data_IF_838126633372
#
_entry.id   IF_838126633372
#
_cell.length_a   1.000
_cell.length_b   1.000
_cell.length_c   1.000
_cell.angle_alpha   90.00
_cell.angle_beta   90.00
_cell.angle_gamma   90.00
#
_symmetry.space_group_name_H-M   'P 1'
#
loop_
_entity.id
_entity.type
_entity.pdbx_description
1 polymer ?
#
# COMPACT_ATOMS: atom_id res chain seq x y z
N UNK A 1 15.06 7.05 33.27
CA UNK A 1 14.85 8.63 32.01
C UNK A 1 13.86 7.32 30.90
N UNK A 2 13.03 6.53 30.93
CA UNK A 2 11.78 6.33 29.90
C UNK A 2 12.14 7.46 28.65
N UNK A 3 12.38 6.95 27.47
CA UNK A 3 12.82 7.57 26.38
C UNK A 3 11.45 7.81 25.90
N UNK A 4 11.02 8.81 26.01
CA UNK A 4 9.46 9.14 24.90
C UNK A 4 9.38 8.58 23.72
N UNK A 5 8.60 7.25 23.68
CA UNK A 5 8.61 7.22 22.52
C UNK A 5 7.44 7.60 21.67
N UNK A 6 7.65 8.95 20.99
CA UNK A 6 6.60 9.61 20.12
C UNK A 6 6.33 8.99 18.99
N UNK A 7 5.54 8.27 18.57
CA UNK A 7 5.30 7.51 17.56
C UNK A 7 4.13 8.42 16.90
N UNK A 8 3.61 8.15 15.95
CA UNK A 8 3.03 9.15 14.96
C UNK A 8 1.63 8.13 14.86
N UNK A 9 1.10 8.18 15.10
CA UNK A 9 -0.42 6.67 15.22
C UNK A 9 -1.80 7.39 15.02
N UNK A 10 -2.55 6.94 14.17
CA UNK A 10 -3.88 7.06 13.95
C UNK A 10 -4.96 6.84 14.80
N UNK A 11 -5.85 6.99 15.90
CA UNK A 11 -5.88 5.84 16.84
C UNK A 11 -7.39 5.44 16.29
N UNK A 12 -7.83 3.93 16.08
CA UNK A 12 -8.85 3.58 15.39
C UNK A 12 -9.71 3.06 16.79
N UNK A 13 -11.26 3.36 16.74
CA UNK A 13 -12.34 3.14 18.01
C UNK A 13 -12.92 2.27 16.99
N UNK A 14 -13.14 0.88 17.82
CA UNK A 14 -14.11 -0.02 17.29
C UNK A 14 -15.58 0.21 18.41
N UNK A 15 -16.35 0.16 17.89
CA UNK A 15 -17.54 0.59 18.29
C UNK A 15 -18.04 -0.36 19.33
N UNK A 16 -17.78 -1.48 19.35
CA UNK A 16 -18.60 -2.93 20.20
C UNK A 16 -17.71 -3.39 20.35
N UNK A 17 -17.55 -4.82 21.68
CA UNK A 17 -16.92 -5.71 22.47
C UNK A 17 -16.80 -6.39 21.81
N UNK A 18 -17.92 -7.04 20.80
CA UNK A 18 -17.90 -8.23 19.99
C UNK A 18 -17.86 -7.74 18.79
N UNK A 19 -17.22 -8.62 17.90
CA UNK A 19 -17.03 -8.51 16.48
C UNK A 19 -17.73 -9.94 15.75
N UNK A 20 -19.10 -9.65 14.78
CA UNK A 20 -19.72 -10.36 14.18
C UNK A 20 -19.49 -10.79 13.27
N UNK A 21 -17.90 -12.29 12.51
CA UNK A 21 -17.27 -12.55 11.12
C UNK A 21 -18.26 -13.17 10.17
N UNK A 22 -17.89 -13.15 9.25
CA UNK A 22 -18.43 -13.86 8.23
C UNK A 22 -16.82 -14.51 7.97
N UNK A 23 -17.37 -16.20 8.45
CA UNK A 23 -16.25 -17.36 8.39
C UNK A 23 -16.67 -18.96 8.22
N UNK A 24 -15.80 -19.60 7.63
CA UNK A 24 -15.98 -20.87 7.65
C UNK A 24 -15.29 -21.45 8.33
N UNK A 25 -16.44 -22.59 9.49
CA UNK A 25 -15.45 -23.28 10.49
C UNK A 25 -14.42 -24.25 9.18
N UNK A 26 -13.47 -24.86 9.29
CA UNK A 26 -12.57 -25.80 8.66
C UNK A 26 -12.38 -26.81 9.23
N UNK A 27 -12.53 -28.23 8.80
CA UNK A 27 -12.49 -29.17 9.37
C UNK A 27 -11.11 -29.99 9.67
N UNK A 28 -10.88 -30.97 10.31
CA UNK A 28 -9.41 -31.41 11.17
C UNK A 28 -8.56 -31.82 9.57
N UNK A 29 -7.50 -31.63 9.69
CA UNK A 29 -6.84 -31.58 7.99
C UNK A 29 -6.84 -30.58 6.71
N UNK A 30 -7.88 -29.93 6.49
CA UNK A 30 -7.83 -29.09 5.47
C UNK A 30 -7.18 -28.30 5.61
N UNK A 31 -6.53 -28.10 4.20
CA UNK A 31 -5.76 -27.15 3.60
C UNK A 31 -6.00 -26.45 2.31
N UNK A 32 -7.74 -25.51 2.49
CA UNK A 32 -8.18 -24.75 1.31
C UNK A 32 -7.20 -24.06 1.00
N UNK A 33 -6.80 -23.80 -0.67
CA UNK A 33 -6.52 -22.47 -0.98
C UNK A 33 -7.45 -21.35 -1.17
N UNK A 34 -7.41 -20.43 -0.28
CA UNK A 34 -8.56 -19.21 -0.60
C UNK A 34 -7.87 -18.13 -1.34
N UNK A 35 -8.82 -17.14 -1.87
CA UNK A 35 -8.10 -15.91 -2.66
C UNK A 35 -7.44 -15.11 -1.37
N UNK A 36 -6.96 -14.39 -1.95
CA UNK A 36 -6.35 -12.82 -0.98
C UNK A 36 -7.41 -12.50 -0.07
N UNK A 37 -8.66 -12.49 -0.54
CA UNK A 37 -9.82 -11.65 0.85
C UNK A 37 -10.02 -12.59 2.04
N UNK A 38 -9.44 -14.24 1.71
CA UNK A 38 -10.29 -14.70 3.06
C UNK A 38 -8.74 -14.91 4.20
N UNK A 39 -8.32 -15.28 5.20
CA UNK A 39 -7.82 -15.43 6.06
C UNK A 39 -7.64 -16.72 7.01
N UNK A 40 -6.70 -17.35 7.51
CA UNK A 40 -7.26 -18.72 8.11
C UNK A 40 -6.82 -18.28 9.59
N UNK A 41 -7.70 -18.48 10.73
CA UNK A 41 -6.74 -18.33 12.08
C UNK A 41 -7.74 -19.08 13.04
N UNK A 42 -7.02 -19.39 13.73
CA UNK A 42 -7.57 -20.41 15.18
C UNK A 42 -8.33 -19.04 16.10
N UNK A 43 -9.75 -19.76 16.20
CA UNK A 43 -10.89 -18.97 17.47
C UNK A 43 -11.15 -20.21 18.00
N UNK A 44 -10.58 -19.94 19.52
CA UNK A 44 -10.87 -21.10 20.84
C UNK A 44 -10.26 -22.61 20.13
N UNK A 45 -9.57 -22.74 19.96
CA UNK A 45 -9.15 -23.85 19.64
C UNK A 45 -9.36 -24.61 18.31
N UNK A 46 -10.48 -23.99 17.27
CA UNK A 46 -10.88 -24.26 15.84
C UNK A 46 -10.67 -23.43 15.27
N UNK A 47 -10.22 -23.85 13.77
CA UNK A 47 -9.38 -22.79 12.64
C UNK A 47 -10.56 -22.42 11.63
N UNK A 48 -10.46 -21.34 11.20
CA UNK A 48 -11.72 -20.49 10.55
C UNK A 48 -11.29 -19.91 9.69
N UNK A 49 -11.74 -20.38 7.96
CA UNK A 49 -11.65 -19.64 6.99
C UNK A 49 -12.73 -17.78 7.48
N UNK A 50 -12.25 -16.94 7.44
CA UNK A 50 -12.52 -15.90 7.89
C UNK A 50 -12.35 -14.65 6.82
N UNK A 51 -13.39 -14.19 6.20
CA UNK A 51 -13.10 -13.28 4.98
C UNK A 51 -13.31 -11.97 5.68
N UNK A 52 -11.98 -11.16 5.61
CA UNK A 52 -11.36 -10.07 5.65
C UNK A 52 -11.51 -8.75 4.96
N UNK A 53 -11.55 -9.41 3.67
CA UNK A 53 -11.35 -7.87 2.60
C UNK A 53 -12.71 -8.32 1.57
N UNK A 54 -13.33 -7.48 0.30
CA UNK A 54 -14.43 -7.47 -0.43
C UNK A 54 -13.99 -8.65 -1.35
N UNK A 55 -14.79 -9.76 -1.49
CA UNK A 55 -15.04 -10.62 -2.79
C UNK A 55 -15.94 -11.76 -1.93
N UNK A 56 -16.29 -12.73 -2.77
CA UNK A 56 -17.63 -13.75 -2.45
C UNK A 56 -17.02 -14.90 -1.61
N UNK A 57 -17.83 -14.78 -0.52
CA UNK A 57 -17.49 -15.66 1.04
C UNK A 57 -17.32 -17.29 0.40
N UNK A 58 -16.52 -17.57 0.92
CA UNK A 58 -16.34 -19.07 0.75
C UNK A 58 -18.17 -19.90 1.16
N UNK A 59 -18.06 -20.79 0.45
CA UNK A 59 -19.57 -22.19 0.37
C UNK A 59 -19.73 -21.85 1.78
N UNK A 60 -20.79 -21.90 2.68
CA UNK A 60 -20.84 -22.48 4.14
C UNK A 60 -20.15 -21.31 5.16
N UNK A 61 -19.93 -20.04 4.82
CA UNK A 61 -19.73 -19.19 6.23
C UNK A 61 -20.65 -18.87 6.75
N UNK A 62 -21.05 -18.70 7.97
CA UNK A 62 -21.37 -18.41 9.17
C UNK A 62 -21.37 -17.33 9.80
N UNK A 63 -21.60 -16.66 10.49
CA UNK A 63 -21.69 -15.19 11.54
C UNK A 63 -20.67 -15.99 13.04
N UNK A 64 -19.81 -15.72 13.02
CA UNK A 64 -18.99 -15.85 14.37
C UNK A 64 -18.81 -14.87 15.44
N UNK A 65 -19.26 -14.38 16.25
CA UNK A 65 -18.89 -13.64 17.14
C UNK A 65 -17.51 -13.87 17.73
N UNK A 66 -16.52 -12.85 17.91
CA UNK A 66 -15.72 -12.98 18.55
C UNK A 66 -15.13 -11.41 19.28
N UNK A 67 -14.44 -11.78 20.49
CA UNK A 67 -14.46 -10.71 21.49
C UNK A 67 -12.50 -9.98 20.67
N UNK A 68 -12.57 -8.77 20.33
CA UNK A 68 -11.32 -8.43 19.21
C UNK A 68 -10.52 -8.04 20.84
N UNK A 69 -10.80 -8.05 22.06
CA UNK A 69 -10.14 -7.93 23.16
C UNK A 69 -9.05 -9.61 23.35
N UNK A 70 -9.57 -10.55 22.95
CA UNK A 70 -9.12 -11.80 23.01
C UNK A 70 -8.77 -12.19 21.51
N UNK A 71 -8.91 -11.71 20.45
CA UNK A 71 -7.94 -11.84 19.43
C UNK A 71 -7.89 -10.01 18.80
N UNK A 72 -7.17 -9.63 18.69
CA UNK A 72 -6.59 -8.39 18.53
C UNK A 72 -5.47 -8.90 17.14
N UNK A 73 -5.24 -9.99 16.59
CA UNK A 73 -4.82 -9.74 15.25
C UNK A 73 -5.61 -9.96 14.26
N UNK A 74 -6.49 -10.33 14.44
CA UNK A 74 -7.88 -10.98 13.77
C UNK A 74 -8.34 -9.06 13.07
N UNK A 75 -9.12 -8.69 14.53
CA UNK A 75 -9.29 -7.06 14.41
C UNK A 75 -8.47 -6.41 13.65
N UNK A 76 -6.96 -6.07 13.94
CA UNK A 76 -5.98 -5.46 13.23
C UNK A 76 -6.16 -5.71 11.63
N UNK A 77 -6.56 -6.93 11.17
CA UNK A 77 -6.17 -7.62 9.98
C UNK A 77 -7.39 -6.78 9.06
N UNK A 78 -9.06 -7.19 9.86
CA UNK A 78 -10.19 -6.35 9.15
C UNK A 78 -9.89 -4.55 9.42
N UNK A 79 -9.58 -3.91 10.30
CA UNK A 79 -9.26 -2.53 10.25
C UNK A 79 -8.65 -2.69 9.37
N UNK A 80 -7.25 -2.88 9.24
CA UNK A 80 -6.46 -2.45 8.05
C UNK A 80 -6.83 -2.82 6.70
N UNK A 81 -7.84 -4.06 6.56
CA UNK A 81 -8.32 -4.30 4.92
C UNK A 81 -9.56 -3.35 4.56
N UNK A 82 -10.14 -2.82 5.38
CA UNK A 82 -11.45 -1.77 5.86
C UNK A 82 -10.98 -0.50 5.30
N UNK A 83 -10.00 -0.07 5.84
CA UNK A 83 -9.18 0.86 5.35
C UNK A 83 -8.68 1.23 3.86
N UNK A 84 -7.86 -0.01 3.58
CA UNK A 84 -7.75 0.00 2.14
C UNK A 84 -8.29 -0.23 0.86
N UNK A 85 -9.72 -0.38 1.70
CA UNK A 85 -10.81 -0.68 0.89
C UNK A 85 -11.76 0.71 0.22
N UNK A 86 -11.64 0.92 1.91
CA UNK A 86 -11.91 2.54 1.58
C UNK A 86 -11.42 3.82 0.61
N UNK A 87 -10.34 3.25 0.89
CA UNK A 87 -9.52 4.49 0.02
C UNK A 87 -9.59 3.92 -2.05
N UNK A 88 -9.29 2.72 -1.70
CA UNK A 88 -9.57 1.78 -2.93
C UNK A 88 -10.97 2.36 -3.74
N UNK A 89 -12.40 2.35 -2.75
CA UNK A 89 -13.68 2.69 -3.39
C UNK A 89 -13.74 4.52 -3.96
N UNK A 90 -12.42 5.16 -3.55
CA UNK A 90 -12.51 6.60 -3.18
C UNK A 90 -11.31 7.09 -4.51
N UNK A 91 -11.19 5.86 -5.48
CA UNK A 91 -10.08 5.55 -6.41
C UNK A 91 -8.62 5.67 -6.54
N UNK A 92 -8.32 5.30 -5.42
CA UNK A 92 -6.56 5.09 -4.96
C UNK A 92 -6.33 3.80 -5.72
N UNK A 93 -4.80 3.17 -6.35
CA UNK A 93 -4.58 2.28 -6.12
C UNK A 93 -4.00 1.58 -5.29
N UNK A 94 -4.39 0.12 -5.00
CA UNK A 94 -3.66 -0.66 -3.29
C UNK A 94 -2.90 -1.32 -3.61
N UNK A 95 -1.15 -1.29 -3.27
CA UNK A 95 -0.27 -2.38 -3.28
C UNK A 95 -0.33 -2.71 -2.17
N UNK A 96 -0.84 -3.82 -1.30
CA UNK A 96 -0.66 -4.64 -0.90
C UNK A 96 1.16 -5.18 -0.27
N UNK A 97 1.16 -5.03 0.76
CA UNK A 97 2.88 -5.94 1.52
C UNK A 97 2.55 -6.31 2.05
N UNK A 98 3.62 -7.49 3.00
CA UNK A 98 3.79 -8.32 4.63
C UNK A 98 3.65 -7.34 5.51
N UNK A 99 2.44 -6.42 5.77
CA UNK A 99 2.29 -6.13 6.96
C UNK A 99 2.50 -4.65 6.90
N UNK A 100 2.31 -3.86 5.42
CA UNK A 100 2.09 -3.16 5.43
C UNK A 100 1.35 -2.52 4.00
N UNK A 101 0.46 -1.63 4.04
CA UNK A 101 -0.09 -1.70 2.71
C UNK A 101 0.12 -0.08 2.00
N UNK A 102 0.02 0.09 0.44
CA UNK A 102 0.27 1.23 0.24
C UNK A 102 -1.03 2.04 -0.60
N UNK A 103 -1.44 3.13 -0.43
CA UNK A 103 -2.37 4.13 -1.43
C UNK A 103 -1.80 4.83 -2.18
N UNK A 104 -2.14 4.57 -3.25
CA UNK A 104 -1.61 5.97 -4.14
C UNK A 104 -2.40 6.66 -5.36
N UNK A 105 -2.88 7.82 -5.42
CA UNK A 105 -3.60 8.55 -6.33
C UNK A 105 -2.69 9.25 -7.08
N UNK A 106 -2.82 9.62 -8.36
CA UNK A 106 -2.26 9.87 -9.09
C UNK A 106 -2.61 11.92 -9.41
N UNK A 107 -1.01 12.85 -8.99
CA UNK A 107 -1.11 13.58 -9.19
C UNK A 107 -0.22 14.65 -10.15
N UNK A 108 -0.85 14.90 -10.55
CA UNK A 108 -0.74 16.53 -11.53
C UNK A 108 0.79 17.00 -11.37
N UNK A 109 2.31 17.01 -11.59
CA UNK A 109 2.28 17.98 -11.32
C UNK A 109 3.55 19.22 -12.28
N UNK A 110 2.95 20.19 -12.24
CA UNK A 110 3.42 21.07 -12.73
C UNK A 110 4.74 21.50 -13.31
N UNK A 111 4.67 21.12 -14.65
CA UNK A 111 6.57 21.07 -15.17
C UNK A 111 6.74 19.69 -15.48
N UNK A 112 6.34 18.93 -15.35
CA UNK A 112 6.84 17.64 -15.03
C UNK A 112 6.09 16.96 -16.66
N UNK A 113 7.59 16.19 -17.22
CA UNK A 113 7.26 16.10 -18.87
C UNK A 113 5.97 14.81 -18.38
N UNK A 114 5.20 14.58 -19.16
CA UNK A 114 4.32 13.98 -20.08
C UNK A 114 4.41 12.59 -19.89
N UNK A 115 5.97 12.03 -20.34
CA UNK A 115 6.23 10.88 -20.20
C UNK A 115 6.47 10.10 -18.62
N UNK A 116 6.41 11.40 -17.77
CA UNK A 116 6.34 10.84 -16.55
C UNK A 116 4.72 11.27 -15.94
N UNK A 117 4.56 10.02 -15.06
CA UNK A 117 3.32 10.30 -14.01
C UNK A 117 3.94 10.34 -12.73
N UNK A 118 3.14 10.96 -11.57
CA UNK A 118 3.52 11.14 -10.13
C UNK A 118 2.19 10.74 -9.56
N UNK A 119 2.65 10.00 -8.60
CA UNK A 119 1.08 9.73 -7.71
C UNK A 119 1.89 10.13 -6.13
N UNK A 120 1.40 11.01 -5.44
CA UNK A 120 1.08 10.98 -3.71
C UNK A 120 0.55 9.57 -3.15
N UNK A 121 1.25 9.03 -2.22
CA UNK A 121 0.41 7.90 -1.31
C UNK A 121 0.86 7.92 -0.05
N UNK A 122 -0.07 6.69 0.87
CA UNK A 122 -0.05 6.87 1.96
C UNK A 122 0.55 5.10 2.36
N UNK A 123 1.70 5.10 3.05
CA UNK A 123 2.23 3.84 3.47
C UNK A 123 1.56 3.43 4.79
N UNK A 124 0.56 2.54 4.76
CA UNK A 124 -0.53 1.94 6.37
C UNK A 124 0.56 1.11 6.71
N UNK A 125 0.39 1.21 8.29
CA UNK A 125 0.89 -0.02 8.71
C UNK A 125 -0.32 -0.43 10.10
N UNK A 126 -0.78 -1.02 10.36
CA UNK A 126 -1.66 -1.35 11.53
C UNK A 126 -0.83 -1.53 12.54
N UNK A 127 -1.61 -1.62 13.97
CA UNK A 127 -0.63 -1.94 15.06
C UNK A 127 -2.06 -2.58 15.90
N UNK A 128 -1.73 -2.66 17.24
CA UNK A 128 -2.40 -2.83 18.43
C UNK A 128 -1.10 -2.80 19.85
N UNK A 129 -2.18 -2.17 20.24
CA UNK A 129 -0.76 -2.28 21.67
C UNK A 129 -1.90 -3.22 22.65
N UNK A 130 -1.71 -4.29 23.86
CA UNK A 130 -2.52 -4.43 24.37
C UNK A 130 -2.10 -3.75 25.85
N UNK A 131 -3.02 -3.31 26.62
CA UNK A 131 -2.63 -2.18 27.97
C UNK A 131 -3.51 -2.77 28.69
N UNK A 132 -3.19 -3.65 29.63
CA UNK A 132 -4.09 -4.12 30.78
C UNK A 132 -5.17 -5.12 30.50
N UNK A 133 -6.30 -4.35 30.65
CA UNK A 133 -7.86 -4.90 30.58
C UNK A 133 -7.75 -4.73 29.05
N UNK A 134 -7.58 -3.64 28.62
CA UNK A 134 -7.89 -2.95 26.94
C UNK A 134 -7.11 -3.27 25.95
N UNK A 135 -7.35 -2.90 24.47
CA UNK A 135 -6.51 -3.18 23.86
C UNK A 135 -6.72 -1.74 22.53
N UNK A 136 -5.71 -0.69 22.65
CA UNK A 136 -5.88 0.01 21.45
C UNK A 136 -5.22 -0.22 19.73
N UNK A 137 -5.76 0.27 19.02
CA UNK A 137 -5.78 -0.70 17.90
C UNK A 137 -5.04 1.15 17.09
N UNK A 138 -4.01 0.67 16.49
CA UNK A 138 -3.78 1.95 15.63
C UNK A 138 -3.76 1.75 13.68
N UNK A 139 -3.44 2.87 13.33
CA UNK A 139 -2.67 2.82 11.91
C UNK A 139 -1.29 4.00 12.00
N UNK A 140 -0.22 3.44 11.60
CA UNK A 140 0.78 4.51 11.34
C UNK A 140 0.53 4.73 10.25
N UNK A 141 0.41 5.76 9.88
CA UNK A 141 0.12 6.33 8.68
C UNK A 141 1.75 7.56 8.17
N UNK A 142 1.88 7.45 6.86
CA UNK A 142 3.10 7.83 6.73
C UNK A 142 3.19 8.41 4.90
N UNK A 143 3.55 9.86 4.71
CA UNK A 143 3.45 10.10 3.25
C UNK A 143 4.96 8.76 2.39
N UNK A 144 4.32 9.00 1.66
CA UNK A 144 5.08 7.91 0.29
C UNK A 144 4.52 8.76 -0.92
N UNK A 145 5.81 8.40 -2.01
CA UNK A 145 5.48 8.66 -3.73
C UNK A 145 5.32 7.03 -4.38
N UNK A 146 5.16 7.33 -6.05
CA UNK A 146 5.67 6.41 -6.53
C UNK A 146 5.56 7.63 -8.22
N UNK A 147 7.11 7.03 -8.96
CA UNK A 147 6.78 7.16 -10.04
C UNK A 147 6.61 6.56 -10.87
N UNK A 148 6.39 6.11 -12.47
CA UNK A 148 6.39 5.72 -13.37
C UNK A 148 6.28 6.14 -14.79
N UNK A 149 6.65 5.55 -15.79
CA UNK A 149 6.68 6.02 -16.73
C UNK A 149 5.00 5.95 -17.67
N UNK A 150 4.91 7.07 -18.39
CA UNK A 150 3.29 6.72 -18.81
C UNK A 150 3.36 5.66 -19.92
N UNK A 151 4.80 6.06 -21.36
CA UNK A 151 4.20 4.62 -21.53
C UNK A 151 4.87 3.40 -21.86
N UNK A 152 4.50 2.65 -21.88
CA UNK A 152 5.08 1.29 -22.10
C UNK A 152 6.58 1.06 -22.78
N UNK A 153 7.16 -0.29 -22.88
CA UNK A 153 8.57 -0.31 -23.70
C UNK A 153 8.25 -0.50 -24.96
N UNK A 154 6.82 -1.30 -25.57
CA UNK A 154 6.55 -1.27 -26.64
C UNK A 154 6.10 0.31 -26.90
N UNK A 155 5.64 1.40 -26.66
CA UNK A 155 5.42 2.56 -27.32
C UNK A 155 6.80 3.54 -27.12
N UNK A 156 7.92 3.06 -26.21
CA UNK A 156 8.88 4.00 -26.18
C UNK A 156 10.06 3.52 -26.31
N UNK A 157 10.68 3.59 -27.55
CA UNK A 157 12.01 3.10 -27.71
C UNK A 157 13.38 3.79 -26.70
N UNK A 158 12.83 4.70 -25.60
CA UNK A 158 14.02 5.12 -24.99
C UNK A 158 14.04 4.31 -24.36
N UNK A 159 13.09 3.98 -23.46
CA UNK A 159 12.35 2.85 -22.12
C UNK A 159 13.10 1.37 -22.56
N UNK A 160 13.01 1.11 -24.18
CA UNK A 160 13.76 0.00 -24.62
C UNK A 160 14.89 -0.02 -24.42
N UNK A 161 15.69 0.67 -24.53
CA UNK A 161 17.09 1.32 -23.99
C UNK A 161 17.93 0.79 -22.82
N UNK A 162 16.80 1.16 -22.00
CA UNK A 162 17.08 1.53 -20.71
C UNK A 162 16.66 -0.39 -19.69
N UNK A 163 15.75 -1.21 -20.58
CA UNK A 163 15.48 -2.64 -19.96
C UNK A 163 16.32 -3.51 -19.65
N UNK A 164 17.27 -2.97 -19.43
CA UNK A 164 18.64 -4.49 -20.21
C UNK A 164 19.92 -3.67 -18.77
N UNK A 165 18.94 -2.26 -18.41
CA UNK A 165 20.01 -1.64 -17.11
C UNK A 165 19.08 -1.50 -15.84
N UNK A 166 17.90 -1.38 -16.33
CA UNK A 166 17.13 -1.38 -14.96
C UNK A 166 16.25 -2.43 -14.66
N UNK A 167 15.52 -2.56 -13.72
CA UNK A 167 14.39 -2.95 -13.71
C UNK A 167 13.23 -2.67 -14.21
N UNK A 168 12.68 -3.85 -14.52
CA UNK A 168 11.03 -3.68 -15.48
C UNK A 168 9.92 -4.26 -14.66
N UNK A 169 9.14 -3.15 -14.73
CA UNK A 169 7.73 -4.37 -14.06
C UNK A 169 6.14 -3.79 -14.65
N UNK A 170 5.60 -4.96 -14.51
CA UNK A 170 4.28 -5.12 -15.45
C UNK A 170 3.67 -6.25 -14.80
N UNK A 171 2.52 -5.57 -15.37
CA UNK A 171 1.37 -6.60 -14.28
C UNK A 171 0.97 -7.38 -16.17
N UNK A 172 0.50 -8.65 -15.69
CA UNK A 172 0.07 -10.30 -16.64
C UNK A 172 -1.54 -9.92 -15.95
N UNK A 173 -1.95 -10.63 -17.22
CA UNK A 173 -3.73 -10.76 -17.65
C UNK A 173 -4.37 -11.42 -16.54
N UNK A 174 -3.23 -11.83 -15.34
CA UNK A 174 -4.70 -12.48 -14.19
C UNK A 174 -4.22 -11.79 -13.40
N UNK A 175 -4.05 -10.40 -13.26
CA UNK A 175 -3.16 -9.27 -12.26
C UNK A 175 -2.13 -9.04 -11.20
N UNK A 176 -1.69 -10.43 -11.48
CA UNK A 176 -0.87 -10.86 -10.52
C UNK A 176 0.54 -9.58 -11.40
N UNK A 177 1.29 -9.11 -10.65
CA UNK A 177 2.30 -7.74 -10.65
C UNK A 177 4.14 -8.62 -10.22
N UNK A 178 4.55 -8.36 -11.37
CA UNK A 178 5.66 -9.01 -11.86
C UNK A 178 6.90 -7.47 -11.85
N UNK A 179 8.27 -7.95 -11.10
CA UNK A 179 9.23 -7.38 -11.41
C UNK A 179 10.31 -7.85 -11.68
N UNK A 180 11.45 -7.64 -12.14
CA UNK A 180 12.41 -7.74 -12.61
C UNK A 180 13.34 -7.71 -14.03
N UNK A 181 14.72 -8.07 -14.36
CA UNK A 181 15.33 -7.32 -15.09
C UNK A 181 15.26 -8.24 -16.37
N UNK A 182 15.43 -8.00 -17.29
CA UNK A 182 15.05 -8.79 -19.07
C UNK A 182 15.80 -8.87 -19.58
N UNK A 183 16.03 -9.94 -19.94
CA UNK A 183 17.25 -11.01 -20.10
C UNK A 183 17.45 -11.25 -22.02
N UNK A 184 15.95 -11.32 -22.50
CA UNK A 184 16.11 -11.25 -23.67
C UNK A 184 14.86 -10.74 -24.10
N UNK A 185 14.77 -9.58 -25.24
CA UNK A 185 13.80 -9.19 -26.07
C UNK A 185 13.71 -9.82 -27.54
N UNK A 186 12.77 -10.51 -28.06
CA UNK A 186 12.65 -10.74 -28.98
C UNK A 186 10.88 -10.39 -29.76
N UNK A 187 11.06 -10.21 -30.74
CA UNK A 187 9.55 -10.37 -31.76
C UNK A 187 8.39 -10.02 -30.87
N UNK A 188 8.76 -8.30 -30.04
CA UNK A 188 7.65 -8.23 -28.86
C UNK A 188 7.35 -8.56 -27.64
N UNK A 189 7.72 -9.65 -27.50
CA UNK A 189 8.01 -10.41 -26.11
C UNK A 189 9.35 -9.78 -25.46
N UNK A 190 9.64 -10.28 -23.88
CA UNK A 190 10.69 -10.30 -23.22
C UNK A 190 10.76 -11.27 -22.31
N UNK A 191 12.05 -11.58 -21.92
CA UNK A 191 12.23 -13.05 -20.99
C UNK A 191 12.49 -11.97 -20.01
N UNK A 192 11.58 -11.75 -18.63
CA UNK A 192 11.49 -11.50 -17.34
C UNK A 192 12.16 -11.83 -16.31
N UNK A 193 13.49 -12.57 -15.56
CA UNK A 193 14.25 -12.65 -14.65
C UNK A 193 13.54 -11.82 -13.13
N UNK A 194 13.14 -12.50 -12.54
CA UNK A 194 12.58 -12.11 -11.16
C UNK A 194 12.78 -12.99 -10.00
N UNK A 195 13.26 -12.62 -8.71
CA UNK A 195 12.87 -13.57 -7.70
C UNK A 195 12.33 -15.06 -7.65
N UNK A 196 11.40 -14.95 -7.92
CA UNK A 196 10.35 -16.11 -7.81
C UNK A 196 11.14 -17.27 -9.45
N UNK A 197 11.59 -17.21 -10.05
CA UNK A 197 11.81 -16.82 -11.37
C UNK A 197 11.87 -16.44 -12.74
N UNK A 198 11.65 -17.14 -13.72
CA UNK A 198 11.57 -16.31 -15.18
C UNK A 198 10.26 -16.45 -15.76
N UNK A 199 9.62 -15.31 -16.60
CA UNK A 199 8.85 -15.11 -16.82
C UNK A 199 8.87 -14.64 -18.61
N UNK A 200 7.89 -15.15 -18.93
CA UNK A 200 7.27 -14.10 -20.53
C UNK A 200 6.71 -13.02 -20.42
N UNK A 201 6.62 -11.91 -20.97
CA UNK A 201 5.96 -10.64 -21.02
C UNK A 201 6.35 -9.91 -22.48
N UNK A 202 4.83 -9.45 -22.91
CA UNK A 202 4.85 -9.07 -23.92
C UNK A 202 5.82 -7.33 -23.49
N UNK A 203 5.89 -6.80 -25.02
CA UNK A 203 6.79 -5.31 -24.49
C UNK A 203 5.65 -4.49 -24.16
N UNK A 204 4.36 -4.30 -24.44
CA UNK A 204 3.40 -3.92 -23.99
C UNK A 204 2.48 -3.41 -22.61
N UNK A 205 3.33 -4.71 -21.61
CA UNK A 205 2.80 -4.97 -20.37
C UNK A 205 3.74 -3.94 -19.59
N UNK A 206 5.22 -4.09 -19.81
CA UNK A 206 6.26 -3.55 -19.53
C UNK A 206 6.25 -2.58 -19.58
N UNK A 207 6.66 -1.73 -18.42
CA UNK A 207 7.69 -0.50 -18.30
C UNK A 207 9.03 -0.81 -17.47
N UNK A 208 10.09 0.47 -18.03
CA UNK A 208 11.10 0.69 -16.94
C UNK A 208 10.73 1.02 -15.19
N UNK A 209 11.17 0.53 -14.59
CA UNK A 209 10.83 0.86 -13.22
C UNK A 209 11.81 2.68 -12.94
N UNK A 210 10.68 3.74 -13.05
CA UNK A 210 11.00 5.00 -12.93
C UNK A 210 12.04 5.63 -11.65
N UNK A 211 12.82 4.91 -11.27
CA UNK A 211 13.85 5.50 -10.47
C UNK A 211 14.68 6.85 -10.98
N UNK A 212 15.00 7.80 -9.50
CA UNK A 212 15.62 8.70 -10.32
C UNK A 212 16.80 8.24 -11.43
N UNK A 213 17.46 7.16 -11.09
CA UNK A 213 18.51 6.93 -11.47
C UNK A 213 18.56 6.61 -13.44
N UNK A 214 16.89 5.95 -13.44
CA UNK A 214 16.69 5.27 -14.59
C UNK A 214 15.95 6.42 -15.31
N UNK A 215 15.73 7.53 -14.36
CA UNK A 215 14.79 8.87 -15.25
C UNK A 215 15.87 9.75 -15.80
N UNK A 216 17.44 10.04 -14.92
CA UNK A 216 18.61 10.55 -15.80
C UNK A 216 18.37 9.97 -16.73
N UNK A 217 18.78 8.57 -16.68
CA UNK A 217 19.39 7.81 -18.32
C UNK A 217 18.33 7.88 -19.26
N UNK A 218 17.06 8.27 -19.14
CA UNK A 218 15.77 8.03 -19.89
C UNK A 218 15.72 10.04 -20.71
N UNK A 219 16.60 10.68 -19.97
CA UNK A 219 16.10 12.56 -20.17
C UNK A 219 18.15 12.85 -20.82
N UNK A 220 19.39 11.75 -20.35
CA UNK A 220 20.31 12.31 -20.82
C UNK A 220 20.48 12.05 -22.65
N UNK A 221 19.62 11.30 -23.26
CA UNK A 221 19.72 11.78 -24.42
C UNK A 221 19.03 12.89 -25.51
N UNK A 222 18.24 13.49 -24.19
CA UNK A 222 17.75 14.86 -24.97
C UNK A 222 18.20 15.76 -25.45
N UNK A 223 18.05 16.79 -26.42
CA UNK A 223 18.82 17.78 -26.68
C UNK A 223 17.82 19.08 -26.17
N UNK A 224 18.23 19.33 -24.81
CA UNK A 224 18.00 20.56 -23.68
C UNK A 224 16.47 21.34 -23.89
N UNK A 225 15.59 20.62 -23.19
CA UNK A 225 14.37 21.60 -22.87
C UNK A 225 13.87 21.29 -21.68
N UNK A 226 14.46 20.42 -20.91
CA UNK A 226 14.45 20.53 -19.04
C UNK A 226 15.84 19.77 -18.85
N UNK A 227 16.40 20.24 -17.88
CA UNK A 227 18.19 19.44 -17.69
C UNK A 227 17.30 17.92 -17.08
N UNK A 228 17.99 16.80 -17.26
CA UNK A 228 17.79 15.54 -16.57
C UNK A 228 18.01 15.47 -14.97
N UNK A 229 18.59 16.63 -13.96
CA UNK A 229 18.79 16.82 -13.20
C UNK A 229 17.35 17.96 -12.23
N UNK A 230 17.21 18.69 -13.42
CA UNK A 230 15.42 19.49 -13.22
C UNK A 230 14.42 18.78 -12.48
N UNK A 231 14.38 17.94 -13.66
CA UNK A 231 13.17 16.64 -13.73
C UNK A 231 13.70 15.71 -12.07
N UNK A 232 14.35 15.32 -12.13
CA UNK A 232 15.04 14.69 -10.67
C UNK A 232 14.80 15.43 -9.74
N UNK A 233 15.45 16.69 -9.07
CA UNK A 233 15.01 17.68 -8.53
C UNK A 233 13.37 18.28 -8.34
N UNK A 234 13.04 18.05 -9.23
CA UNK A 234 11.16 18.16 -9.01
C UNK A 234 10.74 17.31 -8.36
N UNK A 235 10.99 15.94 -9.14
CA UNK A 235 10.65 14.97 -8.30
C UNK A 235 10.70 14.50 -6.70
N UNK A 236 11.95 15.12 -6.44
CA UNK A 236 12.24 14.44 -5.04
C UNK A 236 11.99 15.52 -4.49
N UNK A 237 12.14 16.58 -4.47
CA UNK A 237 10.91 17.84 -3.95
C UNK A 237 9.94 17.82 -3.68
N UNK A 238 9.39 16.54 -4.75
CA UNK A 238 7.69 16.70 -5.07
C UNK A 238 7.30 14.75 -3.52
N UNK A 239 8.59 13.96 -3.91
CA UNK A 239 8.24 12.71 -2.97
C UNK A 239 8.74 13.29 -1.46
N UNK A 240 9.08 14.35 -1.22
CA UNK A 240 9.45 14.18 0.27
C UNK A 240 10.51 13.39 1.11
N UNK A 241 11.27 12.72 0.01
CA UNK A 241 12.27 12.04 0.17
C UNK A 241 13.51 12.56 0.97
N UNK A 242 13.57 11.75 2.27
CA UNK A 242 14.93 11.89 3.35
C UNK A 242 15.74 11.80 2.35
N UNK A 243 17.06 13.37 2.48
CA UNK A 243 18.68 13.06 2.11
C UNK A 243 18.69 11.49 2.96
N UNK A 244 19.73 11.05 2.09
CA UNK A 244 20.67 9.91 1.88
C UNK A 244 21.10 9.51 3.72
N UNK A 245 21.33 11.10 4.46
CA UNK A 245 21.70 10.62 5.79
C UNK A 245 20.70 10.54 6.69
N UNK A 246 19.51 10.44 6.16
CA UNK A 246 18.04 9.82 7.40
C UNK A 246 17.81 10.58 8.08
N UNK A 247 18.51 12.04 8.32
CA UNK A 247 17.87 13.18 9.06
C UNK A 247 16.61 13.78 8.30
N UNK A 248 15.51 13.84 9.06
CA UNK A 248 14.45 14.55 9.03
C UNK A 248 14.72 15.88 9.36
N UNK A 249 15.13 16.57 8.33
CA UNK A 249 14.87 18.34 8.41
C UNK A 249 13.39 18.36 8.66
N UNK A 250 13.26 18.92 9.94
CA UNK A 250 11.48 19.18 10.97
C UNK A 250 10.97 19.65 9.53
N UNK A 251 11.41 20.43 8.74
CA UNK A 251 10.58 21.14 7.94
C UNK A 251 10.15 20.18 6.68
N UNK A 252 10.83 18.93 6.53
CA UNK A 252 10.05 18.00 5.54
C UNK A 252 9.70 17.58 6.50
N UNK A 253 9.31 16.62 7.33
CA UNK A 253 8.88 15.87 7.98
C UNK A 253 7.42 16.66 8.92
N UNK A 254 7.11 17.92 9.08
CA UNK A 254 5.75 18.67 8.99
C UNK A 254 4.95 18.67 7.33
N UNK A 255 5.87 18.60 5.79
CA UNK A 255 5.09 18.68 5.09
C UNK A 255 4.51 17.51 4.64
N UNK A 256 5.61 16.13 5.26
CA UNK A 256 4.89 14.69 5.20
C UNK A 256 3.76 14.49 6.18
N UNK A 257 3.48 15.12 7.37
CA UNK A 257 2.28 15.26 8.21
C UNK A 257 0.96 16.31 7.28
N UNK A 258 1.50 17.37 6.74
CA UNK A 258 0.36 17.73 5.78
C UNK A 258 0.03 17.35 4.64
N UNK A 259 0.53 16.41 4.08
CA UNK A 259 0.48 15.56 2.95
C UNK A 259 -0.81 13.97 3.44
N UNK A 260 -0.08 13.86 4.59
CA UNK A 260 -0.86 12.85 5.06
C UNK A 260 -2.54 13.33 5.37
N UNK A 261 -2.66 14.13 5.65
CA UNK A 261 -3.72 15.03 6.45
C UNK A 261 -4.64 15.13 4.87
N UNK A 262 -3.86 16.04 3.94
CA UNK A 262 -4.31 16.67 2.76
C UNK A 262 -4.91 14.94 2.26
N UNK A 263 -4.08 14.18 2.28
CA UNK A 263 -4.65 12.46 1.52
C UNK A 263 -5.60 12.21 2.37
N UNK A 264 -5.92 12.23 3.51
CA UNK A 264 -7.28 11.54 4.39
C UNK A 264 -8.26 12.13 4.13
N UNK A 265 -8.14 13.48 2.98
CA UNK A 265 -9.59 13.96 3.02
C UNK A 265 -9.59 15.70 3.93
N UNK A 266 -8.03 15.90 4.25
CA UNK A 266 -8.30 17.53 4.97
C UNK A 266 -8.98 17.29 6.56
N UNK A 267 -9.27 18.98 6.32
CA UNK A 267 -9.79 19.14 7.90
C UNK A 267 -11.50 19.36 8.01
N UNK A 268 -12.13 17.97 7.37
CA UNK A 268 -13.45 18.09 6.85
C UNK A 268 -14.21 17.03 8.21
N UNK A 269 -13.12 16.36 8.35
CA UNK A 269 -13.67 15.52 9.93
C UNK A 269 -12.87 15.22 10.40
N UNK A 270 -12.96 15.34 11.67
CA UNK A 270 -12.28 14.42 13.12
C UNK A 270 -11.77 13.06 12.67
N UNK A 271 -12.61 12.72 12.70
CA UNK A 271 -12.81 10.69 12.42
C UNK A 271 -13.32 10.50 10.46
N UNK A 272 -12.35 9.46 9.89
CA UNK A 272 -12.50 8.92 8.85
C UNK A 272 -13.69 7.33 9.33
N UNK A 273 -14.38 7.20 9.00
CA UNK A 273 -15.33 5.96 9.57
C UNK A 273 -15.68 4.68 8.46
N UNK A 274 -15.16 4.37 8.18
CA UNK A 274 -14.35 3.13 7.41
C UNK A 274 -15.43 1.74 7.63
N UNK A 275 -16.24 1.24 7.01
CA UNK A 275 -16.73 -0.20 6.96
C UNK A 275 -16.27 -1.49 6.99
N UNK A 276 -16.56 -2.02 8.52
CA UNK A 276 -15.28 -3.45 7.84
C UNK A 276 -16.64 -4.12 7.27
N UNK A 277 -16.14 -5.03 5.74
CA UNK A 277 -16.91 -5.71 5.10
C UNK A 277 -17.21 -7.16 5.39
N UNK A 278 -16.78 -7.92 6.16
CA UNK A 278 -17.08 -9.24 7.06
C UNK A 278 -18.21 -8.94 8.24
N UNK A 279 -18.43 -7.63 8.31
CA UNK A 279 -19.77 -7.41 9.65
C UNK A 279 -20.67 -6.95 8.54
N UNK A 280 -21.70 -7.32 9.10
CA UNK A 280 -23.23 -6.76 9.02
C UNK A 280 -22.99 -4.65 9.73
N UNK A 281 -22.72 -4.12 8.98
CA UNK A 281 -22.68 -2.85 9.30
C UNK A 281 -22.22 -1.99 10.66
N UNK A 282 -20.39 -2.68 10.86
CA UNK A 282 -19.97 -2.33 11.96
C UNK A 282 -18.78 -0.97 11.01
N UNK A 283 -19.37 0.21 11.49
CA UNK A 283 -18.28 1.33 11.41
C UNK A 283 -17.06 1.12 12.58
N UNK A 284 -15.96 1.29 12.27
CA UNK A 284 -14.69 1.84 12.76
C UNK A 284 -14.14 2.98 12.20
N UNK A 285 -14.06 4.03 13.51
CA UNK A 285 -13.41 5.73 13.54
C UNK A 285 -12.27 5.69 13.51
N UNK A 286 -11.70 6.28 12.50
CA UNK A 286 -10.06 6.20 12.33
C UNK A 286 -10.10 8.33 12.45
N UNK A 287 -9.23 8.33 13.73
CA UNK A 287 -8.92 9.75 13.85
C UNK A 287 -8.35 10.15 12.36
N UNK A 288 -8.71 11.44 12.36
CA UNK A 288 -8.02 11.90 11.23
C UNK A 288 -6.87 12.77 11.65
N UNK A 289 -6.37 12.69 12.96
CA UNK A 289 -4.84 13.49 13.27
C UNK A 289 -3.91 12.52 13.96
N UNK A 290 -3.07 12.55 14.04
CA UNK A 290 -1.97 12.11 14.87
C UNK A 290 -2.27 12.27 16.33
N UNK A 291 -2.44 10.79 17.04
CA UNK A 291 -2.17 10.82 18.67
C UNK A 291 -0.94 10.91 19.04
N UNK A 292 -0.72 11.66 19.83
CA UNK A 292 0.73 10.80 20.82
C UNK A 292 0.67 10.29 22.12
N UNK A 293 1.42 8.81 22.15
CA UNK A 293 1.24 8.52 23.25
C UNK A 293 2.13 8.19 23.92
N UNK A 294 1.71 8.52 25.18
CA UNK A 294 2.46 8.89 26.55
C UNK A 294 2.56 7.18 27.28
N UNK A 295 3.86 6.55 26.59
CA UNK A 295 4.03 5.42 27.65
C UNK A 295 4.88 5.68 29.36
N UNK A 296 3.77 5.05 29.89
CA UNK A 296 4.54 5.49 31.29
C UNK A 296 5.50 3.88 31.63
#
# INVERSE_FOLDING_TARGET
>A
MLERLKINWYPVQVPASELRLQARRLEGGEKPRFGRHVRQYEINGVRYAVVVAPGDPPPGCENVGIKWQEYPWIAQTLIYEAFLSHFSASGFEVVKGKGEGKLFCHRQLEGLPATLLFYDGLSVKPFYIPVDTTTLFGLVLDYTSRQEFASTLADDPRQRKLMGRFEVAGERSDGSLISGFVQNAESGRAVVRSRSGQCEMRLSELKVRASYSAIRAYFSDQPRRDGEDEVVQRLQKASLSLNSSGYANVYQLAQRYGKVRELLGGARAANINVCIHSLCRSVVSIASEPADIEVQ
#
